data_IF_389388435352
#
_entry.id   IF_389388435352
#
_cell.length_a   1.000
_cell.length_b   1.000
_cell.length_c   1.000
_cell.angle_alpha   90.00
_cell.angle_beta   90.00
_cell.angle_gamma   90.00
#
_symmetry.space_group_name_H-M   'P 1'
#
loop_
_entity.id
_entity.type
_entity.pdbx_description
1 polymer ?
#
# COMPACT_ATOMS: atom_id res chain seq x y z
N UNK A 1 -27.92 6.14 39.97
CA UNK A 1 -26.80 6.50 39.71
C UNK A 1 -25.72 5.71 38.58
N UNK A 2 -26.03 6.58 37.59
CA UNK A 2 -24.86 6.01 36.44
C UNK A 2 -23.62 6.32 36.55
N UNK A 3 -22.75 5.56 36.30
CA UNK A 3 -21.39 5.21 36.60
C UNK A 3 -21.17 5.31 35.29
N UNK A 4 -20.32 6.25 34.99
CA UNK A 4 -19.55 6.72 33.24
C UNK A 4 -18.73 6.24 33.16
N UNK A 5 -18.59 5.36 31.60
CA UNK A 5 -18.03 4.64 31.42
C UNK A 5 -16.89 5.44 31.68
N UNK A 6 -15.29 4.53 31.74
CA UNK A 6 -14.22 5.26 31.46
C UNK A 6 -13.47 5.15 29.90
N UNK A 7 -12.94 6.62 30.13
CA UNK A 7 -12.28 6.89 28.66
C UNK A 7 -11.73 5.82 28.27
N UNK A 8 -11.87 5.17 26.98
CA UNK A 8 -10.86 4.21 26.30
C UNK A 8 -9.87 4.80 25.93
N UNK A 9 -8.83 4.41 26.57
CA UNK A 9 -7.46 4.40 26.01
C UNK A 9 -7.32 4.04 24.35
N UNK A 10 -7.34 4.95 23.37
CA UNK A 10 -6.11 5.41 22.36
C UNK A 10 -5.15 4.68 22.00
N UNK A 11 -5.41 3.14 22.09
CA UNK A 11 -4.12 2.26 21.56
C UNK A 11 -3.61 2.78 20.10
N UNK A 12 -2.33 3.32 20.30
CA UNK A 12 -1.86 3.47 19.17
C UNK A 12 -1.35 2.76 18.67
N UNK A 13 -1.18 1.84 17.67
CA UNK A 13 -0.60 0.82 17.08
C UNK A 13 0.32 1.29 16.54
N UNK A 14 1.44 1.10 16.90
CA UNK A 14 2.90 1.03 15.60
C UNK A 14 2.76 0.05 15.19
N UNK A 15 2.94 0.59 13.72
CA UNK A 15 2.96 -0.83 12.48
C UNK A 15 4.73 -0.67 11.92
N UNK A 16 5.28 -1.32 12.21
CA UNK A 16 6.74 -1.49 11.62
C UNK A 16 6.44 -1.65 10.45
N UNK A 17 6.59 -0.82 9.35
CA UNK A 17 6.81 -1.03 7.72
C UNK A 17 8.10 -1.05 7.37
N UNK A 18 8.47 -1.98 6.60
CA UNK A 18 9.56 -2.05 5.55
C UNK A 18 9.68 -0.80 4.29
N UNK A 19 10.77 -0.02 4.97
CA UNK A 19 10.98 1.06 3.26
C UNK A 19 12.13 0.38 2.59
N UNK A 20 12.12 1.06 1.38
CA UNK A 20 13.24 1.06 0.90
C UNK A 20 13.98 1.83 0.90
N UNK A 21 15.99 1.69 1.05
CA UNK A 21 16.46 2.40 0.88
C UNK A 21 17.29 3.61 0.25
N UNK A 22 16.23 2.77 -1.50
CA UNK A 22 16.96 3.49 -2.81
C UNK A 22 15.38 3.77 -3.62
N UNK A 23 14.27 3.81 -3.06
CA UNK A 23 13.13 3.93 -3.99
C UNK A 23 12.21 4.01 -2.29
N UNK A 24 11.99 5.25 -1.66
CA UNK A 24 11.40 5.07 -0.46
C UNK A 24 9.55 4.94 -1.56
N UNK A 25 9.21 5.33 -2.59
CA UNK A 25 8.09 4.74 -3.34
C UNK A 25 7.36 3.87 -3.21
N UNK A 26 8.83 2.69 -3.55
CA UNK A 26 8.31 1.07 -3.60
C UNK A 26 7.71 0.67 -2.20
N UNK A 27 6.62 -0.39 -2.68
CA UNK A 27 6.44 -0.70 -1.37
C UNK A 27 6.80 -2.50 -1.27
N UNK A 28 7.15 -2.86 -0.29
CA UNK A 28 7.20 -4.35 -0.01
C UNK A 28 6.09 -5.31 -0.29
N UNK A 29 6.16 -6.30 -0.82
CA UNK A 29 5.23 -7.58 -1.37
C UNK A 29 5.86 -9.00 -0.86
N UNK A 30 5.03 -9.41 -0.14
CA UNK A 30 5.14 -11.14 0.52
C UNK A 30 3.98 -11.74 0.29
N UNK A 31 4.42 -12.70 -0.73
CA UNK A 31 3.22 -13.71 -1.89
C UNK A 31 3.47 -14.86 -1.30
N UNK A 32 2.83 -15.77 -1.15
CA UNK A 32 3.07 -16.80 -1.57
C UNK A 32 3.76 -17.40 -2.02
N UNK A 33 4.71 -18.52 -2.68
CA UNK A 33 4.95 -19.01 -4.15
C UNK A 33 6.23 -18.03 -4.87
N UNK A 34 5.69 -16.79 -4.50
CA UNK A 34 7.08 -15.57 -5.09
C UNK A 34 7.90 -14.96 -4.29
N UNK A 35 9.27 -14.56 -4.95
CA UNK A 35 9.97 -13.83 -3.73
C UNK A 35 9.60 -12.70 -3.42
N UNK A 36 9.77 -12.07 -2.11
CA UNK A 36 9.74 -11.00 -1.42
C UNK A 36 11.19 -9.83 -1.42
N UNK A 37 9.93 -8.55 -1.93
CA UNK A 37 11.01 -7.62 -2.34
C UNK A 37 10.16 -6.20 -1.97
N UNK A 38 10.97 -5.30 -2.99
CA UNK A 38 10.21 -3.78 -2.95
C UNK A 38 9.73 -4.12 -4.74
N UNK A 39 8.13 -3.63 -4.99
CA UNK A 39 7.66 -3.67 -6.43
C UNK A 39 6.60 -2.65 -6.27
N UNK A 40 6.61 -2.05 -7.73
CA UNK A 40 5.50 -1.10 -7.90
C UNK A 40 4.46 -1.41 -8.47
N UNK A 41 2.84 -1.23 -7.94
CA UNK A 41 2.06 -1.43 -8.85
C UNK A 41 1.70 -0.64 -10.27
N UNK A 42 1.52 -1.09 -11.14
CA UNK A 42 0.86 0.05 -12.07
C UNK A 42 -0.11 0.09 -12.75
N UNK A 43 -0.95 1.24 -12.94
CA UNK A 43 -1.80 1.30 -13.46
C UNK A 43 -1.55 1.33 -15.24
N UNK A 44 -1.79 0.73 -15.96
CA UNK A 44 -1.66 0.72 -17.35
C UNK A 44 -2.82 1.04 -18.13
N UNK A 45 -2.26 1.56 -19.10
CA UNK A 45 -3.30 1.98 -20.71
C UNK A 45 -3.56 0.84 -21.62
N UNK A 46 -4.09 0.47 -21.80
CA UNK A 46 -4.40 -0.80 -23.12
C UNK A 46 -5.14 -0.11 -24.30
N UNK A 47 -5.00 -0.62 -25.45
CA UNK A 47 -5.26 -0.42 -26.70
C UNK A 47 -6.09 -1.53 -26.68
N UNK A 48 -7.16 -1.15 -26.60
CA UNK A 48 -8.61 -2.65 -26.79
C UNK A 48 -8.31 -3.18 -28.09
N UNK A 49 -8.54 -2.92 -28.75
CA UNK A 49 -8.54 -3.88 -30.38
C UNK A 49 -7.22 -4.79 -30.23
N UNK A 50 -6.02 -4.30 -29.86
CA UNK A 50 -4.59 -5.32 -29.71
C UNK A 50 -4.15 -5.57 -28.35
N UNK A 51 -4.49 -5.02 -27.37
CA UNK A 51 -4.33 -5.14 -26.12
C UNK A 51 -2.27 -4.75 -26.07
N UNK A 52 -2.12 -3.63 -27.37
CA UNK A 52 -1.07 -3.01 -26.62
C UNK A 52 -1.06 -1.83 -25.88
N UNK A 53 0.16 -2.30 -25.07
CA UNK A 53 0.68 -1.05 -23.82
C UNK A 53 0.83 0.30 -24.56
N UNK A 54 -0.08 1.03 -23.94
CA UNK A 54 0.24 2.51 -25.00
C UNK A 54 0.41 3.76 -23.83
N UNK A 55 0.43 3.70 -22.35
CA UNK A 55 0.71 4.09 -20.96
C UNK A 55 1.26 3.08 -19.65
N UNK A 56 2.29 3.41 -19.02
CA UNK A 56 2.05 2.58 -17.96
C UNK A 56 2.42 4.03 -16.89
N UNK A 57 1.25 4.41 -15.85
CA UNK A 57 1.84 4.99 -14.48
C UNK A 57 2.18 4.00 -13.64
N UNK A 58 3.28 4.15 -12.53
CA UNK A 58 3.38 3.62 -11.39
C UNK A 58 3.02 4.19 -10.50
N UNK A 59 2.22 3.72 -9.50
CA UNK A 59 1.54 3.83 -8.26
C UNK A 59 2.16 3.26 -7.28
N UNK A 60 2.16 4.23 -6.19
CA UNK A 60 2.94 3.57 -4.56
C UNK A 60 1.99 2.24 -3.74
N UNK A 61 3.00 1.19 -3.57
CA UNK A 61 1.64 0.36 -2.82
C UNK A 61 1.98 0.54 -1.43
N UNK A 62 0.75 0.94 -0.82
CA UNK A 62 0.19 1.22 0.41
C UNK A 62 0.49 2.08 1.25
N UNK A 63 -0.13 3.62 0.91
CA UNK A 63 -0.38 4.73 1.67
C UNK A 63 -1.58 5.68 1.31
N UNK A 64 -2.26 5.33 0.02
CA UNK A 64 -2.96 6.52 -0.70
C UNK A 64 -4.91 6.48 0.14
N UNK A 65 -4.75 4.89 0.91
CA UNK A 65 -5.81 4.82 1.88
C UNK A 65 -5.63 5.33 3.43
N UNK A 66 -4.73 6.02 3.54
CA UNK A 66 -4.93 6.05 5.00
C UNK A 66 -4.73 7.75 5.26
N UNK A 67 -5.02 8.09 4.24
CA UNK A 67 -5.18 9.86 3.92
C UNK A 67 -6.24 10.25 3.12
N UNK A 68 -7.43 9.49 3.21
CA UNK A 68 -8.64 10.07 2.92
C UNK A 68 -9.23 9.90 4.43
#
# INVERSE_FOLDING_TARGET
MEKALKPREEVIEHKEIKVSKTDPESGYMVREGKPEGFYYLDHRTVDMNYNIITDVHALLTLNDWTDR
#
